data_IF_614385380709
#
_entry.id   IF_614385380709
#
_cell.length_a   1.000
_cell.length_b   1.000
_cell.length_c   1.000
_cell.angle_alpha   90.00
_cell.angle_beta   90.00
_cell.angle_gamma   90.00
#
_symmetry.space_group_name_H-M   'P 1'
#
loop_
_entity.id
_entity.type
_entity.pdbx_description
1 polymer ?
#
# COMPACT_ATOMS: atom_id res chain seq x y z
N UNK A 1 -15.33 7.94 -12.34
CA UNK A 1 -14.23 7.77 -12.12
C UNK A 1 -13.80 9.53 -11.53
N UNK A 2 -12.76 9.32 -10.92
CA UNK A 2 -12.33 10.61 -10.47
C UNK A 2 -10.51 10.30 -10.81
N UNK A 3 -10.00 11.47 -11.35
CA UNK A 3 -8.69 11.24 -11.83
C UNK A 3 -8.08 12.68 -11.47
N UNK A 4 -7.26 12.93 -10.68
CA UNK A 4 -6.72 14.17 -10.17
C UNK A 4 -5.29 14.06 -10.34
N UNK A 5 -4.37 14.81 -11.50
CA UNK A 5 -2.87 14.75 -11.63
C UNK A 5 -2.23 16.02 -10.97
N UNK A 6 -1.12 16.40 -10.60
CA UNK A 6 -0.69 17.47 -9.83
C UNK A 6 1.07 17.05 -10.52
N UNK A 7 1.71 18.21 -11.23
CA UNK A 7 2.74 18.25 -11.33
C UNK A 7 4.08 18.29 -9.84
N UNK A 8 3.27 19.64 -9.33
CA UNK A 8 4.29 19.48 -8.24
C UNK A 8 3.38 20.04 -7.04
N UNK A 9 3.46 19.68 -6.14
CA UNK A 9 2.11 20.35 -4.89
C UNK A 9 1.20 19.04 -4.30
N UNK A 10 1.02 18.80 -3.48
CA UNK A 10 0.18 17.81 -2.96
C UNK A 10 -1.20 18.11 -3.04
N UNK A 11 -1.90 16.45 -3.21
CA UNK A 11 -3.08 16.20 -3.44
C UNK A 11 -3.76 15.49 -1.98
N UNK A 12 -4.72 16.19 -1.58
CA UNK A 12 -5.35 15.83 -0.12
C UNK A 12 -7.08 15.26 -1.28
N UNK A 13 -7.80 14.25 -0.47
CA UNK A 13 -8.68 14.03 -0.74
C UNK A 13 -9.58 13.53 0.06
N UNK A 14 -10.55 13.74 0.67
CA UNK A 14 -11.33 13.03 1.88
C UNK A 14 -13.05 13.24 2.04
N UNK A 15 -13.22 12.20 2.33
CA UNK A 15 -14.66 12.28 2.36
C UNK A 15 -15.61 12.51 1.03
N UNK A 16 -15.04 10.59 0.44
CA UNK A 16 -15.45 10.48 -1.18
C UNK A 16 -15.51 9.66 -1.35
N UNK A 17 -17.04 9.32 -2.13
CA UNK A 17 -17.08 8.27 -2.51
C UNK A 17 -17.24 8.22 -4.35
N UNK A 18 -16.68 7.28 -4.66
CA UNK A 18 -16.23 7.21 -6.36
C UNK A 18 -16.39 5.82 -7.23
N UNK A 19 -16.41 5.47 -8.38
CA UNK A 19 -16.07 4.28 -8.66
C UNK A 19 -15.33 3.97 -8.47
N UNK A 20 -14.37 4.76 -9.24
CA UNK A 20 -13.30 4.39 -8.83
C UNK A 20 -12.05 5.90 -9.17
N UNK A 21 -10.54 5.96 -8.53
CA UNK A 21 -10.07 6.96 -7.45
C UNK A 21 -8.61 6.70 -8.41
N UNK A 22 -8.18 7.81 -9.41
CA UNK A 22 -6.70 7.47 -10.16
C UNK A 22 -6.24 9.10 -9.73
N UNK A 23 -4.85 8.79 -8.89
CA UNK A 23 -4.20 10.17 -8.55
C UNK A 23 -2.76 10.23 -9.12
N UNK A 24 -2.28 11.02 -9.48
CA UNK A 24 -1.49 11.38 -10.32
C UNK A 24 -0.29 12.40 -9.52
N UNK A 25 1.09 12.18 -8.88
CA UNK A 25 2.01 13.13 -8.58
C UNK A 25 3.02 12.84 -9.32
N UNK A 26 3.82 13.92 -10.00
CA UNK A 26 5.41 14.05 -10.10
C UNK A 26 5.88 14.27 -8.67
N UNK A 27 5.90 15.53 -7.92
CA UNK A 27 6.53 15.76 -7.05
C UNK A 27 5.68 16.26 -6.14
N UNK A 28 6.02 15.79 -4.69
CA UNK A 28 4.31 16.09 -3.87
C UNK A 28 3.83 15.00 -2.74
N UNK A 29 3.11 15.05 -1.84
CA UNK A 29 2.63 14.52 -1.20
C UNK A 29 1.09 14.13 -1.15
N UNK A 30 0.71 12.58 -1.57
CA UNK A 30 -0.93 12.48 -1.34
C UNK A 30 -1.42 11.81 0.06
N UNK A 31 -2.55 12.70 0.25
CA UNK A 31 -3.42 12.02 1.13
C UNK A 31 -4.74 11.83 1.12
N UNK A 32 -5.23 10.93 0.96
CA UNK A 32 -6.53 10.37 1.14
C UNK A 32 -7.02 9.70 2.16
N UNK A 33 -8.13 10.15 2.56
CA UNK A 33 -8.77 9.42 3.98
C UNK A 33 -10.58 9.51 3.71
N UNK A 34 -11.13 8.62 4.03
CA UNK A 34 -12.76 8.81 4.08
C UNK A 34 -13.15 8.21 2.59
N UNK A 35 -12.52 7.58 2.08
CA UNK A 35 -12.92 7.08 0.76
C UNK A 35 -13.67 5.54 0.74
N UNK A 36 -14.70 6.00 -0.03
CA UNK A 36 -15.43 4.56 -0.66
C UNK A 36 -14.97 4.42 -1.63
N UNK A 37 -15.10 3.52 -2.48
CA UNK A 37 -14.78 3.05 -4.12
C UNK A 37 -14.77 1.76 -4.24
N UNK A 38 -15.87 2.01 -5.28
CA UNK A 38 -16.01 0.20 -5.79
C UNK A 38 -15.51 -0.16 -6.52
N UNK A 39 -15.03 0.32 -7.37
CA UNK A 39 -13.02 -0.49 -7.88
C UNK A 39 -11.98 0.15 -7.47
N UNK A 40 -11.28 0.57 -8.15
CA UNK A 40 -9.74 0.14 -7.83
C UNK A 40 -9.35 1.81 -7.45
N UNK A 41 -8.26 2.02 -6.27
CA UNK A 41 -7.52 3.19 -5.86
C UNK A 41 -6.23 3.03 -6.81
N UNK A 42 -5.88 3.81 -7.59
CA UNK A 42 -4.55 3.88 -8.78
C UNK A 42 -3.93 5.22 -8.16
N UNK A 43 -2.40 4.68 -7.59
CA UNK A 43 -1.64 5.75 -7.09
C UNK A 43 -0.37 5.91 -7.64
N UNK A 44 0.24 7.08 -8.07
CA UNK A 44 1.52 7.21 -9.21
C UNK A 44 1.98 8.28 -8.62
N UNK A 45 3.25 8.29 -7.90
CA UNK A 45 4.16 9.23 -7.48
C UNK A 45 5.41 8.98 -7.69
N UNK A 46 6.33 9.92 -8.68
CA UNK A 46 7.84 9.89 -8.83
C UNK A 46 8.15 10.11 -7.76
N UNK A 47 7.94 11.08 -7.17
CA UNK A 47 9.16 11.45 -5.40
C UNK A 47 7.73 11.98 -4.25
N UNK A 48 7.13 12.00 -3.96
CA UNK A 48 7.06 11.92 -2.32
C UNK A 48 5.87 11.08 -1.56
N UNK A 49 5.46 11.47 -0.32
CA UNK A 49 5.07 10.31 0.56
C UNK A 49 3.60 10.06 0.06
N UNK A 50 2.77 9.12 0.28
CA UNK A 50 1.60 8.71 0.08
C UNK A 50 0.65 8.14 1.59
N UNK A 51 0.00 8.80 1.94
CA UNK A 51 -0.64 8.73 2.52
C UNK A 51 -2.18 7.79 2.81
N UNK A 52 -2.61 7.07 2.98
CA UNK A 52 -4.36 6.23 2.73
C UNK A 52 -4.34 6.24 4.28
N UNK A 53 -5.84 6.68 4.60
CA UNK A 53 -6.34 6.29 5.83
C UNK A 53 -8.28 6.45 5.51
N UNK A 54 -8.47 4.93 6.33
CA UNK A 54 -10.12 4.68 6.00
C UNK A 54 -10.49 4.78 4.93
N UNK A 55 -9.82 3.29 4.01
CA UNK A 55 -10.29 3.59 2.66
C UNK A 55 -11.12 1.97 2.60
N UNK A 56 -12.23 2.09 1.37
CA UNK A 56 -12.59 0.73 0.96
C UNK A 56 -12.94 0.70 -0.35
N UNK A 57 -12.15 -0.10 -1.06
CA UNK A 57 -12.02 -0.45 -2.55
C UNK A 57 -12.08 -1.98 -2.72
N UNK A 58 -12.16 -1.74 -4.18
CA UNK A 58 -11.67 -3.10 -4.61
C UNK A 58 -10.16 -3.70 -4.72
N UNK A 59 -9.24 -2.79 -5.31
CA UNK A 59 -7.84 -3.15 -5.24
C UNK A 59 -7.61 -1.90 -5.36
N UNK A 60 -6.58 -1.64 -4.33
CA UNK A 60 -5.50 -0.86 -4.24
C UNK A 60 -4.31 -1.10 -5.01
N UNK A 61 -3.60 0.33 -6.24
CA UNK A 61 -2.54 -0.35 -7.04
C UNK A 61 -1.62 1.09 -6.75
N UNK A 62 -0.42 1.10 -6.53
CA UNK A 62 0.50 1.64 -6.14
C UNK A 62 1.60 1.96 -7.00
N UNK A 63 2.28 3.05 -7.35
CA UNK A 63 3.55 3.04 -7.96
C UNK A 63 3.78 3.58 -7.85
N UNK A 64 5.34 4.31 -7.30
CA UNK A 64 6.19 5.34 -7.37
C UNK A 64 8.03 4.81 -7.03
N UNK A 65 8.79 6.20 -7.07
CA UNK A 65 9.80 5.68 -7.32
C UNK A 65 10.35 5.97 -5.93
N UNK A 66 10.39 7.44 -5.79
CA UNK A 66 10.97 7.61 -4.19
C UNK A 66 10.29 7.79 -3.32
N UNK A 67 10.02 7.40 -2.26
CA UNK A 67 8.87 7.88 -1.52
C UNK A 67 8.38 6.88 -0.32
N UNK A 68 7.81 7.09 1.02
CA UNK A 68 6.80 6.46 1.70
C UNK A 68 5.43 5.68 1.27
N UNK A 69 4.72 4.22 1.24
CA UNK A 69 3.24 4.62 1.44
C UNK A 69 2.66 4.47 2.75
N UNK A 70 1.77 4.94 3.04
CA UNK A 70 1.83 4.46 4.60
C UNK A 70 -0.14 3.90 4.32
N UNK A 71 -0.50 2.42 4.68
CA UNK A 71 -1.64 2.37 4.90
C UNK A 71 -2.55 2.08 5.89
N UNK A 72 -3.60 3.05 6.85
CA UNK A 72 -3.88 3.02 8.07
C UNK A 72 -5.49 2.78 7.71
N UNK A 73 -6.11 1.42 8.37
CA UNK A 73 -7.24 1.03 8.12
C UNK A 73 -7.60 0.93 6.82
N UNK A 74 -6.87 0.35 5.33
CA UNK A 74 -7.29 0.61 4.12
C UNK A 74 -7.67 -0.79 3.87
N UNK A 75 -8.85 -1.09 3.72
CA UNK A 75 -9.26 -2.93 2.62
C UNK A 75 -9.87 -2.50 1.73
N UNK A 76 -9.17 -3.61 1.28
CA UNK A 76 -9.16 -4.00 -0.17
C UNK A 76 -9.97 -5.67 0.13
N UNK A 77 -11.16 -5.51 -1.10
CA UNK A 77 -12.07 -6.87 -1.09
C UNK A 77 -11.38 -7.88 -2.66
N UNK A 78 -10.34 -7.13 -2.98
CA UNK A 78 -9.34 -7.68 -3.67
C UNK A 78 -7.94 -8.03 -3.29
N UNK A 79 -7.11 -6.76 -3.91
CA UNK A 79 -6.27 -6.99 -3.58
C UNK A 79 -5.42 -5.51 -3.51
N UNK A 80 -4.24 -5.85 -3.24
CA UNK A 80 -2.70 -4.36 -2.80
C UNK A 80 -1.96 -4.68 -3.70
N UNK A 81 -1.77 -3.92 -4.89
CA UNK A 81 -0.35 -4.28 -5.64
C UNK A 81 0.83 -2.65 -5.04
N UNK A 82 1.37 -3.24 -4.80
CA UNK A 82 2.64 -1.85 -4.36
C UNK A 82 4.23 -1.91 -4.97
N UNK A 83 4.09 -1.07 -5.56
CA UNK A 83 5.99 -0.76 -6.19
C UNK A 83 6.53 -0.07 -5.84
N UNK A 84 7.43 0.33 -5.40
CA UNK A 84 8.66 1.03 -4.98
C UNK A 84 9.92 0.83 -5.11
N UNK A 85 10.30 1.74 -5.95
CA UNK A 85 12.18 1.42 -5.92
C UNK A 85 12.81 1.87 -4.73
N UNK A 86 12.45 3.26 -4.38
CA UNK A 86 13.22 3.84 -2.82
C UNK A 86 11.89 4.41 -1.70
N UNK A 87 11.62 3.31 -1.05
CA UNK A 87 10.72 3.90 0.22
C UNK A 87 9.98 2.83 1.09
N UNK A 88 9.45 2.78 2.12
CA UNK A 88 8.70 2.02 3.25
C UNK A 88 7.49 1.87 2.83
N UNK A 89 7.05 0.82 3.07
CA UNK A 89 5.51 0.08 2.97
C UNK A 89 4.84 0.14 4.49
N UNK A 90 4.13 0.51 5.14
CA UNK A 90 3.83 0.91 6.33
C UNK A 90 1.82 0.33 6.48
N UNK A 91 1.37 -0.76 7.11
CA UNK A 91 0.23 -0.88 6.83
C UNK A 91 0.06 -0.98 8.49
N UNK A 92 -0.94 -0.51 8.91
CA UNK A 92 -1.49 -0.10 10.35
C UNK A 92 -3.03 -0.50 9.97
N UNK A 93 -3.43 -2.25 10.73
CA UNK A 93 -4.54 -2.55 10.91
C UNK A 93 -5.49 -2.57 9.26
N UNK A 94 -4.65 -3.28 8.03
CA UNK A 94 -5.34 -3.02 6.89
C UNK A 94 -5.22 -4.24 6.45
N UNK A 95 -5.93 -4.82 5.52
CA UNK A 95 -5.96 -5.87 4.94
C UNK A 95 -6.93 -5.99 3.46
N UNK A 96 -6.50 -6.98 2.31
CA UNK A 96 -6.68 -7.43 1.27
C UNK A 96 -7.24 -8.75 1.35
N UNK A 97 -7.33 -9.48 0.12
CA UNK A 97 -7.56 -11.03 -0.23
C UNK A 97 -5.84 -11.12 -0.43
N UNK A 98 -5.75 -10.25 -1.29
CA UNK A 98 -4.13 -10.50 -1.75
C UNK A 98 -3.87 -9.24 -1.60
N UNK A 99 -2.22 -9.80 -1.39
CA UNK A 99 -1.28 -8.47 -0.84
C UNK A 99 0.40 -9.21 -1.91
N UNK A 100 0.33 -8.49 -2.73
CA UNK A 100 1.55 -7.91 -3.45
C UNK A 100 2.68 -6.64 -3.47
N UNK A 101 3.70 -6.82 -2.62
CA UNK A 101 4.54 -5.59 -2.22
C UNK A 101 6.25 -5.38 -2.47
N UNK A 102 6.41 -4.60 -3.66
CA UNK A 102 7.48 -4.81 -4.04
C UNK A 102 8.19 -3.53 -3.89
N UNK A 103 9.23 -3.91 -3.26
CA UNK A 103 10.71 -2.62 -3.33
C UNK A 103 11.58 -2.55 -3.41
N UNK A 104 12.97 -1.95 -4.14
CA UNK A 104 13.97 -1.86 -4.18
C UNK A 104 14.76 -1.69 -2.78
N UNK A 105 15.01 -1.07 -1.99
CA UNK A 105 15.44 -0.55 -1.01
C UNK A 105 14.38 0.66 -0.38
N UNK A 106 13.99 -0.53 1.19
CA UNK A 106 13.16 0.13 2.03
C UNK A 106 12.71 -1.28 2.79
N UNK A 107 11.63 -0.99 3.69
CA UNK A 107 11.17 -2.03 4.86
C UNK A 107 10.07 -1.88 4.52
N UNK A 108 9.31 -3.55 4.84
CA UNK A 108 7.84 -3.53 4.74
C UNK A 108 7.38 -3.99 5.94
N UNK A 109 6.36 -2.94 6.91
CA UNK A 109 6.41 -3.09 7.76
C UNK A 109 4.60 -2.82 8.37
N UNK A 110 4.35 -3.60 9.42
CA UNK A 110 3.16 -3.41 9.95
C UNK A 110 2.15 -4.33 10.26
N UNK A 111 1.05 -3.96 10.36
CA UNK A 111 -0.26 -5.02 10.65
C UNK A 111 -1.31 -5.46 9.58
N UNK A 112 -1.33 -6.41 9.83
CA UNK A 112 -2.83 -6.91 8.80
C UNK A 112 -3.62 -7.54 9.86
N UNK A 113 -5.18 -7.50 10.03
CA UNK A 113 -6.24 -7.78 10.03
C UNK A 113 -6.83 -9.75 10.05
N UNK A 114 -5.89 -10.10 8.89
CA UNK A 114 -6.45 -11.80 9.16
C UNK A 114 -4.93 -12.26 8.51
N UNK A 115 -5.18 -13.63 8.79
CA UNK A 115 -3.92 -14.73 8.75
C UNK A 115 -3.82 -14.09 6.95
N UNK A 116 -2.69 -14.50 6.55
CA UNK A 116 -1.95 -14.43 5.33
C UNK A 116 -1.28 -15.52 5.25
N UNK A 117 -0.78 -16.65 3.83
CA UNK A 117 0.55 -17.17 3.43
C UNK A 117 1.16 -16.36 2.90
N UNK A 118 2.53 -15.65 3.54
CA UNK A 118 3.60 -15.07 3.59
C UNK A 118 4.59 -15.72 2.72
N UNK A 119 4.82 -15.07 1.26
CA UNK A 119 6.08 -15.55 0.60
C UNK A 119 6.87 -14.44 0.31
N UNK A 120 8.13 -14.42 1.10
CA UNK A 120 8.81 -13.05 1.48
C UNK A 120 9.76 -13.65 0.82
N UNK A 121 10.78 -12.20 0.84
CA UNK A 121 12.18 -12.95 0.01
C UNK A 121 13.03 -11.48 0.10
N UNK A 122 14.31 -11.31 0.43
CA UNK A 122 14.78 -9.84 0.63
C UNK A 122 16.37 -10.60 0.83
N UNK A 123 17.06 -9.29 -0.61
CA UNK A 123 18.54 -10.04 -0.22
C UNK A 123 19.44 -9.67 0.95
N UNK A 124 18.94 -8.54 1.32
CA UNK A 124 20.21 -7.77 2.80
C UNK A 124 18.72 -7.11 3.52
N UNK A 125 18.59 -8.28 4.93
CA UNK A 125 17.83 -7.64 5.62
C UNK A 125 17.19 -8.92 6.49
N UNK A 126 16.57 -8.86 7.23
CA UNK A 126 15.51 -9.88 8.48
C UNK A 126 13.98 -9.50 7.81
N UNK A 127 13.50 -11.31 7.97
CA UNK A 127 12.61 -11.33 7.44
C UNK A 127 11.84 -11.77 8.95
N UNK A 128 10.67 -11.23 9.27
CA UNK A 128 9.83 -11.71 10.85
C UNK A 128 8.32 -11.26 9.71
N UNK A 129 7.42 -12.59 9.99
CA UNK A 129 6.05 -12.64 9.31
C UNK A 129 5.37 -13.92 10.54
N UNK A 130 4.31 -13.82 10.68
CA UNK A 130 3.88 -15.36 11.20
C UNK A 130 3.62 -16.28 10.32
N UNK A 131 3.80 -17.36 11.04
CA UNK A 131 3.33 -18.49 10.30
C UNK A 131 1.99 -18.94 10.55
N UNK A 132 1.78 -18.97 9.24
CA UNK A 132 -0.01 -19.36 9.28
C UNK A 132 0.06 -20.06 8.08
N UNK A 133 -1.05 -20.86 7.62
CA UNK A 133 -1.37 -22.22 6.59
C UNK A 133 -2.15 -21.83 5.69
N UNK A 134 -3.04 -20.84 6.09
CA UNK A 134 -4.37 -20.60 5.82
C UNK A 134 -4.36 -19.23 5.83
N UNK A 135 -5.50 -18.72 4.58
CA UNK A 135 -5.42 -17.33 4.64
C UNK A 135 -5.14 -16.76 2.80
N UNK A 136 -5.04 -15.69 2.58
CA UNK A 136 -4.67 -15.07 0.85
C UNK A 136 -3.42 -15.14 1.15
N UNK A 137 -3.06 -14.98 -0.16
CA UNK A 137 -1.48 -14.54 -0.48
C UNK A 137 -0.92 -13.68 -0.09
N UNK A 138 0.46 -13.09 0.33
CA UNK A 138 0.77 -12.08 1.19
C UNK A 138 2.53 -12.33 0.20
N UNK A 139 2.61 -11.82 -0.55
CA UNK A 139 4.20 -11.85 -0.88
C UNK A 139 4.47 -10.40 -1.23
N UNK A 140 5.87 -10.29 -0.46
CA UNK A 140 6.29 -9.37 -0.21
C UNK A 140 8.25 -9.39 -0.82
N UNK A 141 8.71 -8.62 -1.67
CA UNK A 141 9.68 -8.56 -2.15
C UNK A 141 10.67 -7.51 -1.76
N UNK A 142 11.09 -7.64 -1.23
CA UNK A 142 12.38 -6.58 -1.15
C UNK A 142 14.20 -6.78 -1.45
N UNK A 143 14.70 -5.48 -1.83
CA UNK A 143 16.08 -5.98 -2.13
C UNK A 143 17.20 -5.69 -0.86
N UNK A 144 16.96 -4.51 -0.44
CA UNK A 144 17.41 -4.33 0.76
C UNK A 144 16.64 -3.64 1.03
N UNK A 145 16.04 -4.14 3.00
CA UNK A 145 15.39 -3.95 3.84
C UNK A 145 15.42 -4.84 4.50
N UNK A 146 14.27 -4.69 5.46
CA UNK A 146 13.56 -5.79 6.83
C UNK A 146 11.96 -6.06 6.41
N UNK A 147 11.74 -7.34 6.66
CA UNK A 147 10.42 -7.56 6.11
C UNK A 147 9.65 -7.68 7.41
N UNK A 148 8.62 -7.64 8.29
CA UNK A 148 8.15 -7.40 9.36
C UNK A 148 6.58 -7.17 9.51
N UNK A 149 5.98 -7.89 9.99
CA UNK A 149 4.18 -8.23 9.51
C UNK A 149 4.01 -8.89 10.50
N UNK A 150 3.06 -8.10 11.36
CA UNK A 150 2.54 -9.07 12.46
C UNK A 150 0.85 -8.87 12.38
N UNK A 151 -0.17 -9.86 12.72
CA UNK A 151 -1.57 -9.58 12.45
C UNK A 151 -2.13 -9.32 13.60
N UNK A 152 -2.71 -8.25 13.54
CA UNK A 152 -3.97 -7.67 14.60
C UNK A 152 -5.22 -8.44 14.94
N UNK A 153 -5.28 -8.62 16.01
CA UNK A 153 -6.27 -9.49 16.37
C UNK A 153 -7.56 -8.68 17.54
#
# INVERSE_FOLDING_TARGET
MMKIKTSTGGICAKNISVGSLNLTVSTGKITVSEVNCEGDVTISVSTGKTYLTDIACKNVISGGNTGDIYLDNVIATEKFSIERSTGDVKFDGSDAKEIFVRTDTGDVTGSLLTDKVFITQTDTGNVEVPKAVDGGKCEIITDTGDIKITIRQ
#
